data_IF_094348569906
#
_entry.id   IF_094348569906
#
_cell.length_a   1.000
_cell.length_b   1.000
_cell.length_c   1.000
_cell.angle_alpha   90.00
_cell.angle_beta   90.00
_cell.angle_gamma   90.00
#
_symmetry.space_group_name_H-M   'P 1'
#
loop_
_entity.id
_entity.type
_entity.pdbx_description
1 polymer ?
#
# COMPACT_ATOMS: atom_id res chain seq x y z
N UNK A 1 18.46 -21.70 9.97
CA UNK A 1 17.80 -20.43 10.40
C UNK A 1 17.10 -19.93 9.32
N UNK A 2 15.82 -19.74 9.16
CA UNK A 2 15.53 -18.91 8.36
C UNK A 2 15.34 -17.59 8.49
N UNK A 3 16.21 -16.66 7.78
CA UNK A 3 16.74 -15.79 7.72
C UNK A 3 15.55 -14.23 7.41
N UNK A 4 14.76 -15.27 6.52
CA UNK A 4 13.62 -14.54 5.87
C UNK A 4 12.85 -13.43 6.81
N UNK A 5 12.85 -14.24 7.76
CA UNK A 5 11.71 -13.63 8.90
C UNK A 5 12.37 -12.36 9.76
N UNK A 6 13.78 -11.67 9.02
CA UNK A 6 14.60 -10.04 9.95
C UNK A 6 14.82 -9.65 8.92
N UNK A 7 14.11 -9.51 7.63
CA UNK A 7 14.43 -8.61 6.56
C UNK A 7 12.79 -8.00 6.89
N UNK A 8 12.84 -7.17 7.07
CA UNK A 8 11.35 -6.04 7.19
C UNK A 8 11.66 -5.07 6.39
N UNK A 9 12.80 -4.79 6.83
CA UNK A 9 13.66 -3.29 5.63
C UNK A 9 14.71 -3.28 4.67
N UNK A 10 14.50 -1.95 4.24
CA UNK A 10 16.07 -2.17 2.97
C UNK A 10 17.32 -2.47 3.82
N UNK A 11 17.00 -1.12 5.05
CA UNK A 11 18.23 -1.35 5.93
C UNK A 11 18.38 -3.11 6.56
N UNK A 12 17.34 -3.57 6.91
CA UNK A 12 17.67 -4.93 7.18
C UNK A 12 18.59 -5.84 5.92
N UNK A 13 18.09 -5.78 5.27
CA UNK A 13 18.49 -6.35 4.33
C UNK A 13 19.90 -5.49 4.25
N UNK A 14 20.39 -4.24 3.92
CA UNK A 14 22.02 -3.84 4.10
C UNK A 14 22.91 -4.59 4.71
N UNK A 15 22.34 -4.69 6.30
CA UNK A 15 22.75 -5.35 6.93
C UNK A 15 23.25 -6.82 6.76
N UNK A 16 22.27 -7.60 6.44
CA UNK A 16 21.94 -8.97 6.40
C UNK A 16 23.60 -8.98 4.97
N UNK A 17 23.76 -8.08 4.23
CA UNK A 17 24.85 -8.24 3.17
C UNK A 17 25.56 -7.41 3.12
N UNK A 18 25.88 -7.32 4.37
CA UNK A 18 27.02 -6.36 4.77
C UNK A 18 27.60 -5.04 3.93
N UNK A 19 26.35 -3.98 3.05
CA UNK A 19 26.20 -3.44 2.06
C UNK A 19 26.15 -2.03 3.28
N UNK A 20 26.64 -0.63 2.53
CA UNK A 20 25.71 0.67 3.30
C UNK A 20 24.59 1.30 2.43
N UNK A 21 23.52 1.09 2.92
CA UNK A 21 22.91 1.99 2.10
C UNK A 21 23.10 2.70 0.97
N UNK A 22 22.07 3.26 0.00
CA UNK A 22 22.36 3.82 -1.05
C UNK A 22 22.40 5.28 -0.56
N UNK A 23 23.35 6.40 -0.80
CA UNK A 23 22.29 7.87 -0.83
C UNK A 23 21.63 8.21 -1.76
N UNK A 24 19.98 8.53 -1.36
CA UNK A 24 19.14 8.69 -2.46
C UNK A 24 19.66 9.65 -3.27
N UNK A 25 20.05 10.49 -2.52
CA UNK A 25 20.03 11.94 -3.58
C UNK A 25 20.92 11.41 -5.23
N UNK A 26 21.35 10.82 -5.20
CA UNK A 26 22.13 10.25 -6.56
C UNK A 26 20.85 10.02 -7.42
N UNK A 27 19.58 9.27 -7.25
CA UNK A 27 18.34 9.66 -7.76
C UNK A 27 18.10 10.63 -8.54
N UNK A 28 18.47 11.89 -7.96
CA UNK A 28 17.92 13.21 -8.29
C UNK A 28 18.53 13.44 -9.81
N UNK A 29 19.65 12.91 -10.46
CA UNK A 29 20.08 12.48 -11.51
C UNK A 29 18.93 12.12 -12.85
N UNK A 30 18.26 11.56 -12.35
CA UNK A 30 16.92 10.73 -13.43
C UNK A 30 15.83 11.83 -13.11
N UNK A 31 14.89 12.26 -14.39
CA UNK A 31 14.00 12.64 -14.55
C UNK A 31 12.98 12.83 -13.31
N UNK A 32 12.07 13.76 -12.58
CA UNK A 32 11.03 13.61 -11.82
C UNK A 32 10.47 12.63 -11.41
N UNK A 33 9.90 12.06 -12.81
CA UNK A 33 8.99 11.25 -13.06
C UNK A 33 9.40 9.84 -12.69
N UNK A 34 10.62 9.14 -12.87
CA UNK A 34 11.60 7.99 -12.92
C UNK A 34 12.50 7.71 -11.72
N UNK A 35 12.68 8.55 -11.26
CA UNK A 35 13.32 8.99 -9.55
C UNK A 35 13.25 7.94 -8.60
N UNK A 36 11.31 8.11 -8.10
CA UNK A 36 10.60 6.68 -7.43
C UNK A 36 10.81 5.36 -8.08
N UNK A 37 10.67 5.32 -9.30
CA UNK A 37 10.50 4.08 -9.69
C UNK A 37 11.83 3.38 -9.87
N UNK A 38 13.47 3.99 -9.95
CA UNK A 38 14.22 3.96 -9.73
C UNK A 38 15.05 3.65 -8.51
N UNK A 39 14.55 4.66 -7.68
CA UNK A 39 14.71 4.34 -6.34
C UNK A 39 13.93 2.51 -5.30
N UNK A 40 12.78 2.47 -5.64
CA UNK A 40 12.16 2.07 -5.25
C UNK A 40 12.76 0.49 -6.41
N UNK A 41 13.49 0.20 -7.42
CA UNK A 41 13.93 -0.59 -8.31
C UNK A 41 15.03 -1.10 -7.88
N UNK A 42 15.99 0.12 -7.43
CA UNK A 42 17.45 -0.66 -6.59
C UNK A 42 16.65 -1.61 -5.20
N UNK A 43 16.21 -0.49 -4.23
CA UNK A 43 16.02 -1.11 -3.05
C UNK A 43 15.28 -2.40 -2.69
N UNK A 44 14.81 -3.06 -3.78
CA UNK A 44 13.97 -3.53 -4.12
C UNK A 44 15.08 -5.33 -4.54
N UNK A 45 15.85 -5.06 -5.48
CA UNK A 45 16.81 -5.73 -5.62
C UNK A 45 17.92 -6.35 -4.53
N UNK A 46 18.38 -4.97 -3.86
CA UNK A 46 18.37 -5.17 -2.46
C UNK A 46 18.68 -6.56 -1.78
N UNK A 47 17.06 -5.95 -1.31
CA UNK A 47 16.02 -6.84 -0.57
C UNK A 47 16.14 -8.47 -1.13
N UNK A 48 15.93 -8.26 -2.24
CA UNK A 48 15.42 -9.79 -3.61
C UNK A 48 16.59 -10.83 -3.34
N UNK A 49 18.04 -9.95 -3.24
CA UNK A 49 19.44 -10.44 -2.90
C UNK A 49 19.34 -10.85 -1.99
N UNK A 50 18.87 -10.15 -0.58
CA UNK A 50 19.02 -10.69 0.65
C UNK A 50 18.20 -11.88 1.31
N UNK A 51 16.76 -11.86 0.84
CA UNK A 51 15.92 -12.98 0.95
C UNK A 51 16.23 -14.07 0.02
N UNK A 52 16.53 -14.00 -0.79
CA UNK A 52 17.69 -15.14 -1.55
C UNK A 52 18.72 -15.72 -1.30
N UNK A 53 19.62 -15.18 -0.07
CA UNK A 53 20.61 -15.87 0.77
C UNK A 53 21.74 -16.58 -0.16
N UNK A 54 22.09 -15.88 -1.41
CA UNK A 54 22.93 -16.18 -2.05
C UNK A 54 22.57 -17.29 -3.32
N UNK A 55 21.22 -17.13 -3.11
CA UNK A 55 20.56 -18.23 -4.70
C UNK A 55 20.48 -16.96 -5.59
N UNK A 56 21.15 -17.80 -6.20
CA UNK A 56 20.57 -17.12 -8.19
C UNK A 56 20.24 -17.78 -8.93
N UNK A 57 19.44 -17.25 -9.90
CA UNK A 57 18.41 -18.32 -10.82
C UNK A 57 19.43 -18.86 -12.32
N UNK A 58 19.18 -20.26 -12.22
CA UNK A 58 19.48 -20.94 -13.21
C UNK A 58 18.43 -21.33 -14.78
N UNK A 59 18.69 -20.09 -15.64
CA UNK A 59 17.36 -19.86 -16.48
C UNK A 59 17.48 -21.41 -17.39
N UNK A 60 19.07 -22.02 -17.65
CA UNK A 60 18.75 -23.02 -18.36
C UNK A 60 17.97 -24.17 -17.90
N UNK A 61 17.64 -24.19 -16.93
CA UNK A 61 17.41 -25.59 -15.83
C UNK A 61 15.70 -24.72 -15.57
N UNK A 62 15.56 -26.20 -16.42
CA UNK A 62 13.92 -26.43 -16.83
C UNK A 62 13.00 -27.25 -15.54
N UNK A 63 13.48 -27.02 -14.65
CA UNK A 63 13.33 -27.66 -13.69
C UNK A 63 13.30 -26.51 -12.11
N UNK A 64 14.27 -25.78 -12.36
CA UNK A 64 14.51 -24.96 -11.35
C UNK A 64 13.18 -23.56 -11.36
N UNK A 65 12.39 -23.81 -10.95
CA UNK A 65 11.26 -22.49 -10.96
C UNK A 65 11.43 -21.40 -10.28
N UNK A 66 11.70 -20.18 -10.98
CA UNK A 66 11.58 -18.98 -10.43
C UNK A 66 10.43 -18.07 -10.39
N UNK A 67 9.89 -18.08 -8.50
CA UNK A 67 8.84 -17.67 -8.53
C UNK A 67 8.99 -15.56 -8.44
N UNK A 68 7.89 -15.34 -8.72
CA UNK A 68 7.63 -13.68 -8.18
C UNK A 68 6.47 -13.25 -7.97
N UNK A 69 5.79 -12.38 -7.67
CA UNK A 69 4.64 -11.44 -7.28
C UNK A 69 4.08 -11.56 -8.12
N UNK A 70 2.83 -11.51 -8.60
CA UNK A 70 1.93 -10.63 -9.42
C UNK A 70 0.86 -10.18 -8.69
N UNK A 71 1.15 -8.67 -9.21
CA UNK A 71 -0.03 -7.78 -8.99
C UNK A 71 -1.14 -7.25 -9.67
N UNK A 72 -1.97 -7.15 -9.56
CA UNK A 72 -3.01 -6.45 -10.26
C UNK A 72 -3.66 -5.05 -9.69
N UNK A 73 -4.36 -4.09 -10.64
CA UNK A 73 -4.16 -3.00 -10.41
C UNK A 73 -5.81 -3.20 -9.85
N UNK A 74 -5.99 -2.50 -8.82
CA UNK A 74 -7.84 -2.45 -8.58
C UNK A 74 -8.22 -1.03 -8.11
N UNK A 75 -8.79 -0.57 -8.69
CA UNK A 75 -9.73 0.52 -8.05
C UNK A 75 -9.02 1.84 -7.15
N UNK A 76 -7.61 2.24 -7.28
CA UNK A 76 -6.86 2.82 -6.69
C UNK A 76 -5.46 2.07 -5.49
N UNK A 77 -5.23 1.20 -6.35
CA UNK A 77 -3.86 0.86 -6.16
C UNK A 77 -3.51 -1.03 -6.51
N UNK A 78 -2.17 -1.05 -5.88
CA UNK A 78 -1.51 -2.39 -6.27
C UNK A 78 -2.10 -3.39 -5.56
N UNK A 79 -2.53 -4.40 -5.73
CA UNK A 79 -2.73 -5.77 -4.92
C UNK A 79 -2.06 -6.89 -5.37
N UNK A 80 -1.41 -7.77 -4.17
CA UNK A 80 -0.51 -8.81 -4.61
C UNK A 80 -1.76 -10.03 -5.12
N UNK A 81 -2.33 -9.91 -6.09
CA UNK A 81 -2.95 -11.00 -6.57
C UNK A 81 -2.58 -12.55 -6.19
N UNK A 82 -1.38 -12.97 -6.65
CA UNK A 82 -0.33 -14.38 -5.86
C UNK A 82 0.56 -13.99 -6.75
N UNK A 83 1.73 -15.14 -6.48
CA UNK A 83 2.48 -15.62 -6.43
C UNK A 83 2.40 -16.30 -7.93
N UNK A 84 3.53 -16.14 -9.14
CA UNK A 84 3.67 -16.47 -10.17
C UNK A 84 5.11 -17.33 -10.45
N UNK A 85 4.98 -18.20 -11.28
CA UNK A 85 6.41 -19.11 -11.69
C UNK A 85 6.85 -19.38 -13.05
N UNK A 86 8.14 -19.05 -13.48
CA UNK A 86 8.42 -19.52 -14.84
C UNK A 86 9.79 -20.60 -14.41
N UNK A 87 9.63 -21.06 -15.40
CA UNK A 87 11.53 -22.13 -15.42
C UNK A 87 12.49 -21.54 -16.37
N UNK A 88 12.05 -21.18 -17.79
CA UNK A 88 13.24 -20.75 -18.66
C UNK A 88 13.13 -19.47 -19.40
N UNK A 89 11.95 -18.91 -18.69
CA UNK A 89 11.15 -17.61 -19.26
C UNK A 89 10.66 -16.48 -18.33
N UNK A 90 11.25 -15.16 -18.33
CA UNK A 90 10.30 -14.26 -17.16
C UNK A 90 9.80 -12.58 -17.81
N UNK A 91 9.02 -12.39 -17.27
CA UNK A 91 8.48 -11.08 -17.72
C UNK A 91 9.31 -9.85 -17.91
N UNK A 92 8.94 -9.02 -18.50
CA UNK A 92 9.86 -7.47 -18.69
C UNK A 92 10.43 -7.12 -17.23
N UNK A 93 9.67 -6.54 -15.79
CA UNK A 93 9.99 -5.90 -15.61
C UNK A 93 10.46 -6.96 -14.54
N UNK A 94 10.58 -8.42 -14.44
CA UNK A 94 11.71 -9.40 -12.97
C UNK A 94 13.09 -9.50 -12.90
N UNK A 95 13.09 -10.38 -14.60
CA UNK A 95 14.17 -10.83 -14.83
C UNK A 95 15.21 -11.62 -13.21
N UNK A 96 16.37 -11.64 -13.60
CA UNK A 96 17.02 -12.32 -11.87
C UNK A 96 17.31 -11.56 -11.08
N UNK A 97 16.71 -10.38 -10.71
CA UNK A 97 17.18 -9.80 -9.65
C UNK A 97 15.77 -9.45 -9.35
N UNK A 98 14.62 -9.97 -9.43
CA UNK A 98 13.64 -9.56 -9.05
C UNK A 98 12.19 -10.96 -8.65
N UNK A 99 13.18 -11.95 -8.79
CA UNK A 99 12.55 -13.44 -8.57
C UNK A 99 13.12 -14.24 -7.35
N UNK A 100 12.63 -15.67 -6.90
CA UNK A 100 13.06 -15.77 -5.81
C UNK A 100 12.75 -17.55 -6.01
N UNK A 101 13.77 -18.39 -5.06
CA UNK A 101 13.72 -19.65 -4.87
C UNK A 101 12.74 -20.29 -4.55
N UNK A 102 11.31 -19.85 -4.07
CA UNK A 102 10.48 -20.28 -3.15
C UNK A 102 9.51 -19.20 -3.78
N UNK A 103 7.62 -20.18 -3.84
CA UNK A 103 6.84 -19.26 -3.74
C UNK A 103 6.35 -18.42 -1.99
N UNK A 104 7.10 -18.84 -1.10
CA UNK A 104 6.88 -18.35 -0.14
C UNK A 104 7.66 -17.12 0.12
N UNK A 105 9.07 -16.67 -0.15
CA UNK A 105 9.43 -15.95 -0.45
C UNK A 105 9.09 -14.15 -1.54
N UNK A 106 8.54 -15.12 -2.50
CA UNK A 106 7.91 -14.34 -3.27
C UNK A 106 6.53 -13.49 -2.44
N UNK A 107 6.12 -14.47 -1.86
CA UNK A 107 4.66 -13.84 -1.03
C UNK A 107 5.17 -13.05 -0.21
N UNK A 108 6.22 -13.83 0.66
CA UNK A 108 6.42 -12.41 1.74
C UNK A 108 7.10 -11.07 1.39
N UNK A 109 7.77 -11.07 0.49
CA UNK A 109 7.95 -10.09 -0.61
C UNK A 109 6.87 -8.58 -0.81
N UNK A 110 6.43 -9.89 -1.72
CA UNK A 110 4.51 -8.89 -1.93
C UNK A 110 4.41 -8.22 -0.72
N UNK A 111 4.30 -8.94 0.48
CA UNK A 111 3.27 -8.58 1.58
C UNK A 111 4.24 -7.27 2.58
N UNK A 112 5.53 -7.38 2.67
CA UNK A 112 6.04 -6.43 3.45
C UNK A 112 6.57 -5.65 3.06
N UNK A 113 6.86 -5.24 1.26
CA UNK A 113 7.54 -4.17 0.21
C UNK A 113 6.51 -3.94 -0.40
N UNK A 114 5.03 -4.28 -0.16
CA UNK A 114 4.19 -3.61 -1.28
C UNK A 114 4.36 -2.65 -1.63
N UNK A 115 4.71 -1.50 -0.54
CA UNK A 115 4.74 0.47 -0.93
C UNK A 115 6.26 0.35 -2.08
N UNK A 116 7.13 -0.17 -2.21
CA UNK A 116 8.42 -0.14 -2.98
C UNK A 116 7.66 -0.91 -4.23
N UNK A 117 6.84 -2.07 -4.44
CA UNK A 117 6.73 -2.46 -5.59
C UNK A 117 5.31 -1.49 -6.68
N UNK A 118 4.77 -1.25 -5.47
CA UNK A 118 4.16 0.24 -5.91
C UNK A 118 4.66 0.91 -6.44
N UNK A 119 5.72 1.66 -5.98
CA UNK A 119 6.60 2.64 -6.54
C UNK A 119 7.57 2.62 -7.63
N UNK A 120 7.76 1.04 -7.79
CA UNK A 120 8.60 0.80 -9.14
C UNK A 120 7.37 0.62 -10.05
N UNK A 121 6.48 0.11 -9.89
CA UNK A 121 5.30 -0.19 -11.21
C UNK A 121 4.18 0.79 -11.94
N UNK A 122 3.91 1.95 -10.93
CA UNK A 122 2.76 2.67 -11.14
C UNK A 122 4.10 4.26 -11.26
N UNK A 123 3.12 5.09 -12.24
CA UNK A 123 3.40 6.14 -11.78
C UNK A 123 3.18 7.29 -10.17
N UNK A 124 3.39 8.04 -10.11
CA UNK A 124 2.77 9.00 -9.56
C UNK A 124 1.39 9.25 -9.24
N UNK A 125 0.91 9.37 -10.53
CA UNK A 125 -0.33 10.18 -11.32
C UNK A 125 -1.05 9.27 -10.43
N UNK A 126 -1.06 7.51 -10.62
CA UNK A 126 -1.79 6.90 -10.83
C UNK A 126 -2.24 6.34 -9.61
N UNK A 127 -1.15 6.86 -8.16
CA UNK A 127 -2.13 6.90 -7.37
C UNK A 127 -2.65 8.66 -6.91
N UNK A 128 -3.89 8.54 -6.42
CA UNK A 128 -4.10 9.64 -6.22
C UNK A 128 -3.17 10.19 -4.91
N UNK A 129 -2.32 11.15 -5.05
CA UNK A 129 -1.37 11.18 -4.03
C UNK A 129 -1.63 11.01 -2.59
N UNK A 130 -1.16 9.72 -2.47
CA UNK A 130 -0.73 9.25 -1.01
C UNK A 130 0.35 9.94 -0.38
N UNK A 131 -0.01 11.33 -0.07
CA UNK A 131 1.21 12.55 0.39
C UNK A 131 1.78 11.70 1.15
N UNK A 132 3.24 10.86 1.31
CA UNK A 132 3.78 11.19 2.80
C UNK A 132 3.81 12.75 2.39
N UNK A 133 3.30 12.74 3.80
CA UNK A 133 3.55 14.09 3.78
C UNK A 133 4.71 14.83 4.20
N UNK A 134 5.04 15.68 2.81
CA UNK A 134 5.88 16.79 2.77
C UNK A 134 5.24 17.97 3.10
N UNK A 135 5.42 18.47 4.62
CA UNK A 135 4.47 19.58 4.85
C UNK A 135 4.77 20.72 4.47
N UNK A 136 3.35 20.72 3.58
CA UNK A 136 3.18 21.92 2.76
C UNK A 136 1.95 22.13 2.65
N UNK A 137 1.14 23.15 3.58
CA UNK A 137 -0.06 23.94 3.71
C UNK A 137 -0.97 22.62 4.65
N UNK A 138 -1.10 22.60 5.38
CA UNK A 138 -2.27 22.09 6.10
C UNK A 138 -3.35 23.18 5.75
N UNK A 139 -4.36 22.41 5.20
CA UNK A 139 -5.92 23.30 5.06
C UNK A 139 -6.44 22.61 6.95
N UNK A 140 -7.23 23.56 7.09
CA UNK A 140 -7.41 24.04 8.71
C UNK A 140 -8.10 22.79 8.94
N UNK A 141 -7.48 21.44 8.96
CA UNK A 141 -8.33 20.54 9.87
C UNK A 141 -8.52 20.54 11.04
N UNK A 142 -10.26 20.56 11.40
CA UNK A 142 -10.40 20.55 12.82
C UNK A 142 -9.46 19.73 13.90
N UNK A 143 -9.78 20.29 15.04
CA UNK A 143 -9.31 19.32 16.23
C UNK A 143 -9.81 18.30 16.47
N UNK A 144 -11.29 18.17 16.19
CA UNK A 144 -11.62 16.92 15.93
C UNK A 144 -11.26 15.47 14.98
N UNK A 145 -10.98 16.16 13.73
CA UNK A 145 -10.29 15.39 12.84
C UNK A 145 -9.26 14.91 13.08
N UNK A 146 -7.96 15.84 13.83
CA UNK A 146 -6.77 15.43 14.09
C UNK A 146 -6.92 14.44 15.24
N UNK A 147 -7.80 14.86 16.07
CA UNK A 147 -7.75 13.46 17.27
C UNK A 147 -8.16 12.37 16.93
N UNK A 148 -8.89 12.31 15.94
CA UNK A 148 -10.26 11.39 15.29
C UNK A 148 -8.81 10.46 14.66
N UNK A 149 -8.11 10.95 13.94
CA UNK A 149 -7.24 10.59 13.26
C UNK A 149 -5.94 9.59 14.02
N UNK A 150 -5.41 10.74 15.05
CA UNK A 150 -4.47 10.43 16.00
C UNK A 150 -4.78 9.11 16.66
N UNK A 151 -6.11 9.05 17.39
CA UNK A 151 -6.62 7.73 17.78
C UNK A 151 -7.00 6.45 17.16
N UNK A 152 -7.22 6.80 16.12
CA UNK A 152 -7.14 5.84 14.92
C UNK A 152 -6.22 4.88 14.73
N UNK A 153 -4.86 5.83 14.51
CA UNK A 153 -4.01 5.49 13.56
C UNK A 153 -3.20 4.40 15.39
N UNK A 154 -3.21 5.28 16.57
CA UNK A 154 -2.70 4.49 18.25
C UNK A 154 -3.43 3.62 18.07
N UNK A 155 -4.62 3.39 18.22
CA UNK A 155 -5.24 2.49 19.32
C UNK A 155 -5.97 1.71 18.57
N UNK A 156 -6.19 1.80 17.15
CA UNK A 156 -7.81 0.90 16.68
C UNK A 156 -6.62 -0.12 14.75
N UNK A 157 -5.54 0.73 14.49
CA UNK A 157 -5.13 0.10 13.84
C UNK A 157 -4.29 -1.36 14.51
N UNK A 158 -3.43 -1.04 15.43
CA UNK A 158 -2.86 -2.22 15.52
C UNK A 158 -3.58 -3.34 15.57
N UNK A 159 -5.27 -3.52 15.92
CA UNK A 159 -5.74 -4.40 16.20
C UNK A 159 -5.97 -5.49 14.63
N UNK A 160 -6.21 -4.31 13.59
CA UNK A 160 -6.63 -4.62 12.70
C UNK A 160 -4.91 -5.23 11.20
N UNK A 161 -3.95 -4.75 11.91
CA UNK A 161 -2.66 -4.81 11.20
C UNK A 161 -2.63 -6.66 10.98
N UNK A 162 -2.38 -7.13 10.02
CA UNK A 162 -1.38 -8.51 10.00
C UNK A 162 -2.90 -9.26 10.10
N UNK A 163 -4.35 -8.80 10.94
CA UNK A 163 -5.29 -9.55 10.71
C UNK A 163 -5.73 -9.95 9.18
N UNK A 164 -6.01 -11.86 8.94
CA UNK A 164 -6.93 -12.01 8.14
C UNK A 164 -8.08 -11.89 7.93
N UNK A 165 -8.91 -11.40 9.06
CA UNK A 165 -10.33 -11.76 9.41
C UNK A 165 -10.72 -10.13 10.04
N UNK A 166 -10.10 -9.26 9.99
CA UNK A 166 -10.29 -7.97 10.91
C UNK A 166 -10.36 -6.94 9.92
N UNK A 167 -11.01 -6.26 9.46
CA UNK A 167 -11.00 -4.76 8.92
C UNK A 167 -12.23 -3.31 9.55
N UNK A 168 -11.43 -2.34 9.59
CA UNK A 168 -11.97 -0.95 10.40
C UNK A 168 -12.41 0.32 9.46
N UNK A 169 -13.26 0.66 9.08
CA UNK A 169 -13.81 1.75 8.61
C UNK A 169 -14.17 2.93 9.73
N UNK A 170 -13.50 3.62 9.70
CA UNK A 170 -13.73 4.95 10.42
C UNK A 170 -13.81 6.24 9.19
N UNK A 171 -15.27 6.94 9.89
CA UNK A 171 -15.41 7.91 9.00
C UNK A 171 -15.82 9.18 10.23
N UNK A 172 -15.04 10.06 10.17
CA UNK A 172 -15.11 11.19 11.14
C UNK A 172 -15.62 12.66 10.10
N UNK A 173 -16.98 13.31 10.86
CA UNK A 173 -17.40 14.40 10.32
C UNK A 173 -17.58 15.72 10.91
N UNK A 174 -16.93 16.57 10.63
CA UNK A 174 -16.75 18.14 11.48
C UNK A 174 -18.05 19.10 10.55
N UNK A 175 -18.83 19.46 10.99
CA UNK A 175 -19.74 20.37 9.96
C UNK A 175 -19.47 21.86 10.78
N UNK A 176 -18.57 22.12 11.48
CA UNK A 176 -17.93 23.17 12.17
C UNK A 176 -16.60 23.85 11.77
N UNK A 177 -16.14 23.46 10.10
CA UNK A 177 -15.38 23.40 9.60
C UNK A 177 -15.35 25.00 8.62
N UNK A 178 -14.22 25.48 8.16
CA UNK A 178 -14.54 26.76 7.53
C UNK A 178 -13.37 26.34 6.39
N UNK A 179 -13.68 26.93 4.91
CA UNK A 179 -13.28 26.77 3.61
C UNK A 179 -12.11 27.64 3.74
N UNK A 180 -11.24 27.99 2.50
CA UNK A 180 -9.78 28.58 2.49
C UNK A 180 -10.77 30.42 2.63
N UNK A 181 -12.04 30.47 2.04
CA UNK A 181 -12.66 31.47 2.44
C UNK A 181 -13.26 32.01 3.42
N UNK A 182 -13.13 31.23 4.83
CA UNK A 182 -13.86 31.76 5.79
C UNK A 182 -15.13 31.06 5.81
N UNK A 183 -16.28 30.68 4.62
CA UNK A 183 -17.40 30.26 4.38
C UNK A 183 -17.55 28.73 5.40
N UNK A 184 -18.41 28.45 6.03
CA UNK A 184 -18.93 27.10 6.35
C UNK A 184 -18.64 25.86 5.56
N UNK A 185 -17.85 24.64 5.93
CA UNK A 185 -17.55 23.79 5.03
C UNK A 185 -17.67 22.76 6.27
N UNK A 186 -17.91 20.88 5.09
CA UNK A 186 -17.99 19.81 6.25
C UNK A 186 -16.85 19.38 5.95
N UNK A 187 -16.03 19.14 6.94
CA UNK A 187 -14.70 18.27 6.97
C UNK A 187 -15.04 16.42 6.76
N UNK A 188 -14.43 15.84 6.26
CA UNK A 188 -14.46 14.66 6.32
C UNK A 188 -13.41 14.01 6.58
N UNK A 189 -13.12 13.00 7.32
CA UNK A 189 -12.13 11.90 7.57
C UNK A 189 -12.75 10.43 6.93
N UNK A 190 -12.14 9.61 6.20
CA UNK A 190 -12.17 8.35 6.46
C UNK A 190 -11.05 7.54 6.17
N UNK A 191 -10.80 6.77 7.28
CA UNK A 191 -9.91 6.00 7.10
C UNK A 191 -10.03 4.33 7.49
N UNK A 192 -8.88 3.34 6.61
CA UNK A 192 -8.90 2.11 6.34
C UNK A 192 -8.03 0.96 7.17
N UNK A 193 -8.31 0.11 7.75
CA UNK A 193 -7.31 -0.54 8.31
C UNK A 193 -7.33 -1.89 8.18
N UNK A 194 -6.69 -2.77 7.95
CA UNK A 194 -7.13 -4.51 8.07
C UNK A 194 -7.01 -4.45 7.18
N UNK A 195 -7.96 -6.17 6.96
CA UNK A 195 -8.22 -7.29 5.53
C UNK A 195 -9.52 -6.63 5.24
N UNK A 196 -8.91 -6.17 3.51
CA UNK A 196 -10.02 -6.04 2.53
C UNK A 196 -11.32 -6.88 2.51
N UNK A 197 -11.38 -8.14 2.38
CA UNK A 197 -12.57 -8.62 2.60
C UNK A 197 -13.67 -8.44 3.73
N UNK A 198 -12.50 -8.34 4.81
CA UNK A 198 -13.38 -8.20 5.78
C UNK A 198 -14.23 -6.42 6.15
N UNK A 199 -13.17 -5.74 5.59
CA UNK A 199 -13.91 -4.34 5.04
C UNK A 199 -15.22 -4.13 4.10
N UNK A 200 -15.62 -4.95 2.90
CA UNK A 200 -15.89 -5.58 2.10
C UNK A 200 -17.70 -5.50 2.87
N UNK A 201 -17.21 -7.00 3.36
CA UNK A 201 -18.34 -7.67 3.88
C UNK A 201 -18.82 -6.59 5.00
N UNK A 202 -18.32 -5.50 5.93
CA UNK A 202 -18.55 -4.71 6.64
C UNK A 202 -19.44 -3.90 6.10
N UNK A 203 -19.04 -3.18 4.85
CA UNK A 203 -19.98 -2.18 4.08
C UNK A 203 -21.27 -2.65 3.22
N UNK A 204 -21.15 -3.41 3.06
CA UNK A 204 -22.06 -4.55 2.59
C UNK A 204 -23.31 -4.79 3.62
N UNK A 205 -23.03 -5.25 4.55
CA UNK A 205 -23.68 -4.96 6.20
C UNK A 205 -24.46 -3.58 6.72
N UNK A 206 -23.46 -2.65 6.21
CA UNK A 206 -23.74 -1.34 6.34
C UNK A 206 -25.07 -0.72 5.23
N UNK A 207 -24.69 -1.03 4.27
CA UNK A 207 -25.43 -0.54 3.25
C UNK A 207 -26.72 -1.56 3.30
N UNK A 208 -26.77 -2.94 3.73
CA UNK A 208 -27.74 -3.66 3.08
C UNK A 208 -28.54 -4.08 4.63
N UNK A 209 -27.98 -3.52 5.78
CA UNK A 209 -28.36 -4.23 7.00
C UNK A 209 -29.82 -3.18 7.70
N UNK A 210 -30.67 -3.68 8.36
CA UNK A 210 -31.85 -3.55 9.07
C UNK A 210 -31.26 -2.45 9.88
N UNK A 211 -30.14 -2.27 10.94
CA UNK A 211 -30.23 -1.21 11.77
C UNK A 211 -29.68 0.04 11.11
N UNK A 212 -28.96 -0.17 9.98
CA UNK A 212 -28.40 1.36 8.93
C UNK A 212 -29.22 1.59 7.81
N UNK A 213 -30.36 0.83 7.46
CA UNK A 213 -31.66 1.31 6.68
C UNK A 213 -31.73 2.82 6.94
N UNK A 214 -32.33 3.24 8.08
CA UNK A 214 -33.11 4.18 8.18
C UNK A 214 -31.50 5.38 7.61
N UNK A 215 -30.39 5.41 8.08
CA UNK A 215 -29.55 6.81 7.70
C UNK A 215 -28.88 6.40 6.25
N UNK A 216 -28.97 4.93 5.80
CA UNK A 216 -28.64 5.16 4.56
C UNK A 216 -29.76 5.44 3.57
N UNK A 217 -31.18 5.58 3.66
CA UNK A 217 -31.98 6.00 2.88
C UNK A 217 -31.99 7.09 3.05
N UNK A 218 -31.68 8.23 4.33
CA UNK A 218 -31.74 9.61 4.25
C UNK A 218 -30.54 9.85 3.41
N UNK A 219 -29.66 9.41 3.54
CA UNK A 219 -28.57 10.19 3.02
C UNK A 219 -28.37 9.56 1.48
N UNK A 220 -29.34 8.99 0.83
CA UNK A 220 -29.54 8.58 -0.47
C UNK A 220 -30.79 9.46 -1.17
N UNK A 221 -31.72 9.64 -0.31
CA UNK A 221 -32.23 10.76 -0.82
C UNK A 221 -31.82 12.41 -0.93
N UNK A 222 -30.78 12.93 -0.05
CA UNK A 222 -30.25 14.07 -0.02
C UNK A 222 -29.48 13.94 -1.41
N UNK A 223 -28.71 13.12 -1.23
CA UNK A 223 -27.63 12.80 -2.93
C UNK A 223 -28.55 12.81 -4.07
N UNK A 224 -29.76 12.34 -4.15
CA UNK A 224 -30.61 12.40 -5.19
C UNK A 224 -31.04 13.81 -4.99
N UNK A 225 -31.35 14.59 -4.20
CA UNK A 225 -32.28 15.84 -4.18
C UNK A 225 -31.28 16.63 -4.99
N UNK A 226 -30.08 17.18 -4.43
CA UNK A 226 -28.90 17.28 -4.96
C UNK A 226 -28.11 17.60 -6.05
N UNK A 227 -28.46 16.34 -6.77
CA UNK A 227 -28.12 16.03 -8.12
C UNK A 227 -29.16 16.69 -9.26
N UNK A 228 -30.56 16.98 -8.69
CA UNK A 228 -31.91 17.26 -9.27
C UNK A 228 -31.83 19.15 -9.69
N UNK A 229 -30.56 19.89 -8.61
CA UNK A 229 -30.50 21.02 -8.73
C UNK A 229 -29.25 21.48 -9.53
#
# INVERSE_FOLDING_TARGET
>A
MDTSKKITSYEDACKVLNIQPINEEVFNAFPKEDQRSMLAYHKLTVITRALNNGWKPNWDDQNEWKYYPLFRYVNAGLSCAHTHNAATNTGAGIGSRLCFPTSALAKYAAEHFADLYRDYYCFASEYGETQQAESSQEEPQSDFLKTTTEVMQKHLVPFCNGSSSRGLIVVGCDTDTKDKNGEGSTGVMVGFCGNYGAIIKGLKELLTGKQSAPIVERATREIAFEKMI
#
